data_IF_740785974663
#
_entry.id   IF_740785974663
#
_cell.length_a   1.000
_cell.length_b   1.000
_cell.length_c   1.000
_cell.angle_alpha   90.00
_cell.angle_beta   90.00
_cell.angle_gamma   90.00
#
_symmetry.space_group_name_H-M   'P 1'
#
loop_
_entity.id
_entity.type
_entity.pdbx_description
1 polymer ?
#
# COMPACT_ATOMS: atom_id res chain seq x y z
N UNK A 1 -5.73 27.48 21.92
CA UNK A 1 -4.44 27.83 22.87
C UNK A 1 -4.38 26.73 23.95
N UNK A 2 -3.47 25.78 24.24
CA UNK A 2 -3.22 24.67 25.23
C UNK A 2 -1.94 24.15 25.63
N UNK A 3 -1.53 23.69 26.28
CA UNK A 3 0.05 24.36 26.94
C UNK A 3 1.07 24.93 25.90
N UNK A 4 0.68 26.58 25.45
CA UNK A 4 2.07 27.18 24.98
C UNK A 4 1.65 26.83 23.06
N UNK A 5 0.58 25.82 23.09
CA UNK A 5 0.78 25.75 21.52
C UNK A 5 -0.35 26.20 21.00
N UNK A 6 0.52 27.25 20.01
CA UNK A 6 -0.86 27.27 18.77
C UNK A 6 -1.15 26.47 18.17
N UNK A 7 -2.63 26.34 17.86
CA UNK A 7 -3.16 25.19 16.67
C UNK A 7 -3.79 25.91 15.82
N UNK A 8 -2.72 25.63 14.81
CA UNK A 8 -3.57 26.34 13.59
C UNK A 8 -4.14 25.42 12.90
N UNK A 9 -5.48 25.34 13.13
CA UNK A 9 -6.93 25.34 12.46
C UNK A 9 -7.14 25.34 11.11
N UNK A 10 -6.71 23.72 10.44
CA UNK A 10 -6.92 24.50 8.85
C UNK A 10 -8.51 24.49 8.73
N UNK A 11 -9.07 25.61 8.32
CA UNK A 11 -10.31 24.79 7.61
C UNK A 11 -10.56 23.63 6.90
N UNK A 12 -11.40 22.87 7.52
CA UNK A 12 -11.80 21.77 6.81
C UNK A 12 -12.74 22.05 5.22
N UNK A 13 -12.55 21.39 4.18
CA UNK A 13 -12.90 21.76 2.90
C UNK A 13 -14.50 21.05 2.75
N UNK A 14 -15.23 21.87 2.87
CA UNK A 14 -16.56 21.77 2.75
C UNK A 14 -16.84 21.38 0.73
N UNK A 15 -17.26 20.42 0.51
CA UNK A 15 -17.52 19.76 -0.65
C UNK A 15 -18.66 20.72 -0.69
N UNK A 16 -19.46 21.37 -1.86
CA UNK A 16 -20.22 22.27 -2.38
C UNK A 16 -21.10 21.66 -2.04
N UNK A 17 -21.76 20.39 -1.49
CA UNK A 17 -22.44 19.42 -0.90
C UNK A 17 -23.03 20.05 0.58
N UNK A 18 -22.16 20.57 1.30
CA UNK A 18 -22.59 20.72 2.33
C UNK A 18 -22.06 19.18 3.74
N UNK A 19 -21.11 18.29 3.03
CA UNK A 19 -20.67 17.76 3.66
C UNK A 19 -19.49 17.85 4.50
N UNK A 20 -19.46 17.91 5.54
CA UNK A 20 -18.04 18.21 6.52
C UNK A 20 -16.94 16.45 6.19
N UNK A 21 -16.01 16.79 5.77
CA UNK A 21 -15.24 15.36 5.58
C UNK A 21 -14.22 15.83 6.85
N UNK A 22 -13.83 14.96 7.73
CA UNK A 22 -12.47 14.37 8.49
C UNK A 22 -10.96 14.16 7.50
N UNK A 23 -10.16 14.79 7.30
CA UNK A 23 -9.06 14.25 6.84
C UNK A 23 -8.21 12.59 7.40
N UNK A 24 -9.76 12.28 8.33
CA UNK A 24 -8.89 10.99 9.13
C UNK A 24 -10.03 9.79 8.61
N UNK A 25 -9.60 8.68 8.09
CA UNK A 25 -9.75 7.40 8.00
C UNK A 25 -9.59 6.14 9.29
N UNK A 26 -10.20 5.54 10.00
CA UNK A 26 -9.96 4.25 10.63
C UNK A 26 -9.08 3.29 9.54
N UNK A 27 -7.37 3.33 9.94
CA UNK A 27 -6.72 2.74 9.48
C UNK A 27 -6.21 1.07 9.97
N UNK A 28 -6.82 0.63 11.24
CA UNK A 28 -6.24 -1.06 11.62
C UNK A 28 -6.13 -1.73 10.35
N UNK A 29 -7.08 -1.53 9.49
CA UNK A 29 -7.11 -2.93 8.79
C UNK A 29 -7.75 -2.04 7.43
N UNK A 30 -7.04 -2.52 6.56
CA UNK A 30 -7.26 -1.88 4.99
C UNK A 30 -6.61 -2.85 3.82
N UNK A 31 -7.29 -2.79 2.68
CA UNK A 31 -7.33 -3.22 1.45
C UNK A 31 -6.03 -3.00 0.76
N UNK A 32 -5.24 -3.84 -0.04
CA UNK A 32 -4.26 -4.29 -0.70
C UNK A 32 -4.33 -2.76 -1.53
N UNK A 33 -5.58 -2.56 -2.48
CA UNK A 33 -6.23 -1.38 -3.59
C UNK A 33 -5.38 0.02 -2.44
N UNK A 34 -6.06 0.08 -1.24
CA UNK A 34 -6.27 1.47 -0.49
C UNK A 34 -4.68 1.75 -0.31
N UNK A 35 -3.29 0.23 0.06
CA UNK A 35 -2.18 0.93 0.38
C UNK A 35 -1.17 1.13 -0.51
N UNK A 36 -1.65 0.81 -1.94
CA UNK A 36 -0.50 1.10 -3.22
C UNK A 36 -0.30 2.44 -3.01
N UNK A 37 0.94 2.36 -3.36
CA UNK A 37 1.89 3.85 -3.18
C UNK A 37 2.21 4.31 -1.78
N UNK A 38 1.74 3.68 -0.76
CA UNK A 38 2.00 3.98 0.76
C UNK A 38 3.47 3.55 1.15
N UNK A 39 3.93 4.20 2.23
CA UNK A 39 5.01 3.65 2.71
C UNK A 39 4.54 3.54 4.36
N UNK A 40 4.64 2.37 4.77
CA UNK A 40 4.49 1.95 6.04
C UNK A 40 5.76 1.29 6.96
N UNK A 41 5.30 1.42 8.31
CA UNK A 41 6.51 1.59 9.17
C UNK A 41 6.52 -0.39 9.41
N UNK A 42 5.18 -0.90 9.82
CA UNK A 42 4.57 -2.04 10.46
C UNK A 42 3.31 -2.64 8.98
N UNK A 43 3.35 -3.57 8.79
CA UNK A 43 2.42 -4.52 8.00
C UNK A 43 2.11 -5.64 8.58
N UNK A 44 0.60 -6.34 8.74
CA UNK A 44 0.26 -7.17 9.00
C UNK A 44 -0.54 -7.92 7.85
N UNK A 45 0.21 -9.19 7.24
CA UNK A 45 -0.97 -9.36 5.79
C UNK A 45 -1.47 -11.31 6.17
N UNK A 46 -2.94 -11.01 5.93
CA UNK A 46 -3.27 -11.63 5.75
C UNK A 46 -3.41 -12.95 4.88
N UNK A 47 -2.82 -14.10 4.98
CA UNK A 47 -2.79 -15.41 4.22
C UNK A 47 -3.56 -16.64 3.93
N UNK A 48 -4.88 -15.77 5.32
CA UNK A 48 -6.25 -16.93 5.04
C UNK A 48 -6.91 -17.02 3.54
N UNK A 49 -6.57 -16.14 3.01
CA UNK A 49 -7.78 -15.58 2.01
C UNK A 49 -6.75 -15.36 0.50
N UNK A 50 -7.45 -16.35 -0.60
CA UNK A 50 -6.39 -16.17 -1.97
C UNK A 50 -6.55 -14.63 -2.15
N UNK A 51 -5.38 -14.13 -2.96
CA UNK A 51 -5.30 -12.77 -3.58
C UNK A 51 -5.14 -12.78 -5.15
N UNK A 52 -5.57 -11.47 -5.45
CA UNK A 52 -5.02 -11.56 -6.89
C UNK A 52 -3.72 -11.65 -7.28
N UNK A 53 -2.77 -11.91 -8.65
CA UNK A 53 -1.48 -12.02 -8.85
C UNK A 53 -0.99 -10.48 -8.46
N UNK A 54 0.28 -10.29 -8.07
CA UNK A 54 0.71 -8.96 -7.86
C UNK A 54 0.53 -8.57 -6.05
N UNK A 55 -0.58 -9.04 -5.71
CA UNK A 55 -1.74 -8.11 -4.21
C UNK A 55 -0.37 -8.15 -3.58
N UNK A 56 0.00 -9.70 -3.07
CA UNK A 56 0.78 -9.90 -1.98
C UNK A 56 2.29 -9.30 -2.07
N UNK A 57 2.77 -8.98 -3.59
CA UNK A 57 3.81 -7.84 -3.63
C UNK A 57 3.12 -6.67 -3.09
N UNK A 58 2.53 -6.15 -3.71
CA UNK A 58 2.09 -4.66 -3.00
C UNK A 58 1.78 -4.40 -2.15
N UNK A 59 1.44 -5.52 -0.93
CA UNK A 59 0.92 -5.07 0.93
C UNK A 59 2.39 -5.60 1.37
N UNK A 60 3.40 -6.33 0.46
CA UNK A 60 4.80 -6.58 0.93
C UNK A 60 5.50 -5.27 1.37
N UNK A 61 5.52 -5.08 0.01
CA UNK A 61 6.74 -3.93 -0.66
C UNK A 61 6.13 -2.15 0.13
N UNK A 62 5.31 -2.43 1.15
CA UNK A 62 5.08 -1.26 1.66
C UNK A 62 6.01 -1.02 3.00
N UNK A 63 6.30 -2.00 3.56
CA UNK A 63 7.68 -1.95 4.30
C UNK A 63 8.80 -1.15 3.86
N UNK A 64 9.84 -0.69 4.76
CA UNK A 64 11.13 -0.42 4.24
C UNK A 64 12.07 -1.76 4.53
N UNK A 65 11.67 -2.78 5.53
CA UNK A 65 12.48 -3.49 6.23
C UNK A 65 11.85 -4.63 6.57
N UNK A 66 12.52 -5.88 6.91
CA UNK A 66 12.16 -7.42 6.64
C UNK A 66 11.32 -7.36 8.51
N UNK A 67 11.75 -6.72 9.30
CA UNK A 67 11.36 -6.47 10.59
C UNK A 67 10.13 -6.22 11.06
N UNK A 68 9.79 -4.89 10.10
CA UNK A 68 8.20 -4.60 9.84
C UNK A 68 6.87 -5.87 9.34
N UNK A 69 7.51 -6.39 8.93
CA UNK A 69 6.59 -7.28 7.52
C UNK A 69 6.04 -8.34 8.45
N UNK A 70 4.94 -8.26 8.72
CA UNK A 70 4.29 -9.82 9.80
C UNK A 70 3.58 -10.52 8.44
N UNK A 71 3.33 -11.75 8.52
CA UNK A 71 3.00 -12.68 7.60
C UNK A 71 1.74 -13.64 9.05
N UNK A 72 0.20 -13.56 8.73
CA UNK A 72 -0.50 -14.54 9.48
C UNK A 72 -1.25 -15.51 8.56
N UNK A 73 -1.31 -16.42 9.30
CA UNK A 73 -1.76 -17.64 8.39
C UNK A 73 -0.88 -18.55 7.77
N UNK A 74 -1.49 -19.57 6.85
CA UNK A 74 -0.83 -20.79 6.28
C UNK A 74 0.42 -20.35 4.92
N UNK A 75 1.38 -20.60 4.80
CA UNK A 75 2.17 -20.52 3.73
C UNK A 75 1.34 -20.51 2.55
N UNK A 76 1.70 -18.71 2.02
CA UNK A 76 0.69 -18.97 0.85
C UNK A 76 1.11 -19.35 -0.81
N UNK A 77 0.43 -21.12 -1.38
CA UNK A 77 0.78 -21.26 -1.83
C UNK A 77 0.78 -20.39 -3.83
N UNK A 78 -0.34 -19.50 -3.53
CA UNK A 78 -1.27 -18.28 -4.64
C UNK A 78 -0.43 -17.27 -4.76
N UNK A 79 0.78 -16.77 -3.81
CA UNK A 79 1.78 -15.67 -4.20
C UNK A 79 2.37 -15.78 -5.79
N UNK A 80 1.93 -14.93 -6.55
CA UNK A 80 2.05 -15.47 -8.44
C UNK A 80 2.28 -13.73 -8.97
N UNK A 81 2.65 -13.55 -9.91
CA UNK A 81 2.56 -13.02 -11.04
C UNK A 81 2.13 -13.27 -12.02
N UNK A 82 1.30 -12.23 -12.77
CA UNK A 82 0.80 -12.27 -14.14
C UNK A 82 1.72 -12.23 -15.40
N UNK A 83 1.18 -13.37 -15.69
CA UNK A 83 2.57 -14.10 -16.79
C UNK A 83 2.81 -12.79 -18.41
N UNK A 84 1.12 -12.09 -18.54
CA UNK A 84 1.74 -11.37 -19.43
C UNK A 84 2.74 -9.57 -19.14
N UNK A 85 2.03 -9.68 -17.94
CA UNK A 85 3.16 -8.42 -17.19
C UNK A 85 4.73 -8.96 -17.03
N UNK A 86 4.87 -10.07 -17.03
CA UNK A 86 6.26 -10.35 -16.99
C UNK A 86 6.80 -10.49 -19.05
N UNK A 87 5.97 -10.70 -19.88
CA UNK A 87 6.15 -10.68 -21.05
C UNK A 87 6.56 -9.36 -21.56
N UNK A 88 5.59 -8.47 -21.05
CA UNK A 88 5.88 -6.74 -21.18
C UNK A 88 7.27 -6.37 -20.77
N UNK A 89 7.08 -6.42 -19.27
CA UNK A 89 8.54 -6.27 -18.65
C UNK A 89 9.75 -6.85 -19.41
N UNK A 90 9.98 -8.16 -20.10
CA UNK A 90 11.00 -8.45 -20.99
C UNK A 90 11.21 -7.72 -21.73
N UNK A 91 10.11 -7.19 -22.45
CA UNK A 91 10.43 -6.36 -23.64
C UNK A 91 10.93 -5.28 -23.53
N UNK A 92 10.31 -4.66 -21.88
CA UNK A 92 10.96 -3.01 -21.87
C UNK A 92 12.30 -3.33 -21.30
N UNK A 93 12.81 -4.24 -20.91
CA UNK A 93 14.10 -4.57 -20.85
C UNK A 93 15.02 -4.69 -21.52
N UNK A 94 14.89 -5.45 -22.61
CA UNK A 94 15.35 -5.75 -23.92
C UNK A 94 15.86 -4.67 -24.89
N UNK A 95 14.59 -3.81 -24.89
CA UNK A 95 14.16 -2.16 -25.65
C UNK A 95 15.39 -0.90 -24.66
N UNK A 96 15.94 -1.66 -23.18
CA UNK A 96 15.90 -0.44 -22.06
C UNK A 96 17.48 -0.30 -22.54
N UNK A 97 17.74 1.02 -22.66
CA UNK A 97 18.99 1.49 -23.17
C UNK A 97 20.19 1.65 -21.84
N UNK A 98 19.63 1.63 -20.73
CA UNK A 98 20.20 1.53 -19.39
C UNK A 98 19.80 -0.18 -18.78
N UNK A 99 21.07 -0.31 -18.50
CA UNK A 99 20.42 -1.81 -17.23
C UNK A 99 19.72 -2.12 -16.49
N UNK A 100 19.04 -2.73 -16.67
CA UNK A 100 17.66 -2.86 -15.99
C UNK A 100 18.52 -3.55 -14.75
N UNK A 101 19.09 -3.18 -13.74
CA UNK A 101 19.68 -4.42 -12.15
C UNK A 101 18.36 -5.09 -12.04
#
# INVERSE_FOLDING_TARGET
MENGVEYKIRQIRSNGRGAMYWPFRPSYATTFHKVQGMTLRNVFIDTHHSMMDGMFYVGSSRVRSAEGLHIVGPTPTYIRYNRKVLEEQRKIEAASIIPLV
#
